data_IF_910806639695
#
_entry.id   IF_910806639695
#
_cell.length_a   1.000
_cell.length_b   1.000
_cell.length_c   1.000
_cell.angle_alpha   90.00
_cell.angle_beta   90.00
_cell.angle_gamma   90.00
#
_symmetry.space_group_name_H-M   'P 1'
#
loop_
_entity.id
_entity.type
_entity.pdbx_description
1 polymer ?
#
# COMPACT_ATOMS: atom_id res chain seq x y z
N UNK A 1 -13.58 -7.79 -22.81
CA UNK A 1 -14.06 -6.40 -22.93
C UNK A 1 -12.89 -6.07 -21.87
N UNK A 2 -11.49 -5.68 -22.29
CA UNK A 2 -10.30 -5.40 -21.28
C UNK A 2 -10.40 -3.79 -20.99
N UNK A 3 -10.96 -3.70 -19.46
CA UNK A 3 -10.56 -2.24 -18.77
C UNK A 3 -9.00 -1.93 -18.86
N UNK A 4 -9.02 -0.89 -19.92
CA UNK A 4 -7.46 -0.52 -19.59
C UNK A 4 -6.89 -0.69 -18.63
N UNK A 5 -5.44 -0.52 -18.90
CA UNK A 5 -4.38 -1.06 -18.19
C UNK A 5 -3.57 0.46 -17.80
N UNK A 6 -4.63 1.40 -17.09
CA UNK A 6 -4.51 2.59 -16.47
C UNK A 6 -3.16 2.56 -15.68
N UNK A 7 -1.65 2.92 -16.52
CA UNK A 7 -0.45 3.22 -15.61
C UNK A 7 -0.51 4.00 -14.93
N UNK A 8 -0.66 3.75 -13.56
CA UNK A 8 -0.10 4.80 -12.22
C UNK A 8 1.41 5.75 -12.74
N UNK A 9 2.20 4.61 -13.72
CA UNK A 9 3.26 5.56 -14.54
C UNK A 9 3.06 5.93 -15.26
N UNK A 10 1.70 6.57 -16.22
CA UNK A 10 1.43 7.54 -16.81
C UNK A 10 0.63 8.99 -15.86
N UNK A 11 0.39 8.53 -14.78
CA UNK A 11 -0.08 10.12 -13.91
C UNK A 11 1.11 11.07 -14.02
N UNK A 12 0.49 12.09 -14.04
CA UNK A 12 1.69 13.34 -13.69
C UNK A 12 1.79 13.12 -12.42
N UNK A 13 2.73 13.94 -11.57
CA UNK A 13 3.32 14.27 -10.74
C UNK A 13 1.91 14.64 -9.38
N UNK A 14 1.24 15.08 -10.31
CA UNK A 14 0.10 16.06 -9.95
C UNK A 14 -1.07 15.03 -9.26
N UNK A 15 -1.36 14.17 -10.21
CA UNK A 15 -2.63 13.26 -10.33
C UNK A 15 -2.18 12.30 -9.15
N UNK A 16 -0.61 11.78 -9.04
CA UNK A 16 -0.23 11.27 -7.98
C UNK A 16 -0.09 11.80 -6.25
N UNK A 17 0.07 12.69 -6.45
CA UNK A 17 -0.22 13.75 -5.19
C UNK A 17 -1.69 13.80 -4.46
N UNK A 18 -2.80 14.09 -5.66
CA UNK A 18 -3.95 13.96 -5.16
C UNK A 18 -4.67 12.54 -5.32
N UNK A 19 -4.06 11.18 -5.52
CA UNK A 19 -4.40 10.29 -4.85
C UNK A 19 -3.56 9.87 -3.68
N UNK A 20 -2.49 10.22 -3.40
CA UNK A 20 -1.58 10.27 -1.89
C UNK A 20 -2.58 10.89 -0.60
N UNK A 21 -2.72 11.90 -0.80
CA UNK A 21 -3.59 12.83 -0.03
C UNK A 21 -5.00 11.97 -0.19
N UNK A 22 -6.02 12.01 -0.91
CA UNK A 22 -6.73 10.91 -0.46
C UNK A 22 -6.98 10.13 -0.05
N UNK A 23 -6.08 9.24 -0.68
CA UNK A 23 -5.30 8.13 0.32
C UNK A 23 -5.50 8.14 2.24
N UNK A 24 -4.40 9.29 2.11
CA UNK A 24 -4.50 9.81 3.38
C UNK A 24 -5.60 9.54 4.20
N UNK A 25 -6.00 10.80 3.68
CA UNK A 25 -7.62 10.69 4.24
C UNK A 25 -8.64 9.85 4.88
N UNK A 26 -8.39 9.02 3.92
CA UNK A 26 -9.72 8.10 3.54
C UNK A 26 -8.94 6.24 4.75
N UNK A 27 -7.61 6.60 5.10
CA UNK A 27 -6.40 5.96 5.80
C UNK A 27 -7.18 6.24 7.10
N UNK A 28 -6.79 7.15 7.44
CA UNK A 28 -6.70 7.73 8.55
C UNK A 28 -8.60 7.74 9.63
N UNK A 29 -9.58 8.12 8.57
CA UNK A 29 -11.07 8.01 8.71
C UNK A 29 -11.27 6.67 9.23
N UNK A 30 -10.85 5.63 8.09
CA UNK A 30 -11.41 4.57 8.37
C UNK A 30 -10.70 3.36 9.61
N UNK A 31 -9.38 4.08 9.69
CA UNK A 31 -8.12 3.24 10.80
C UNK A 31 -7.66 4.53 11.75
N UNK A 32 -8.44 5.11 12.23
CA UNK A 32 -7.85 6.12 12.94
C UNK A 32 -7.02 5.10 14.48
N UNK A 33 -5.93 5.15 14.11
CA UNK A 33 -4.11 4.92 15.03
C UNK A 33 -3.62 6.00 15.08
N UNK A 34 -3.08 6.02 16.23
CA UNK A 34 -2.96 7.20 17.52
C UNK A 34 -1.02 7.23 16.65
N UNK A 35 -0.80 6.76 15.95
CA UNK A 35 0.82 6.04 15.17
C UNK A 35 1.07 7.68 14.76
N UNK A 36 0.10 8.15 14.10
CA UNK A 36 0.97 9.48 13.24
C UNK A 36 0.58 10.89 14.40
N UNK A 37 1.52 11.69 14.28
CA UNK A 37 1.82 12.75 15.17
C UNK A 37 0.68 14.07 14.83
N UNK A 38 0.16 13.63 12.90
CA UNK A 38 -0.42 14.39 12.21
C UNK A 38 -0.30 13.79 10.36
N UNK A 39 -1.54 15.08 10.18
CA UNK A 39 -1.91 14.12 8.77
C UNK A 39 -0.49 14.31 7.71
N UNK A 40 0.39 15.51 8.01
CA UNK A 40 1.83 15.56 6.98
C UNK A 40 2.72 14.30 7.52
N UNK A 41 2.83 13.95 8.67
CA UNK A 41 3.73 12.61 8.87
C UNK A 41 2.78 11.21 7.80
N UNK A 42 1.30 11.19 8.24
CA UNK A 42 0.79 10.12 7.43
C UNK A 42 0.95 10.03 5.78
N UNK A 43 0.83 11.69 5.81
CA UNK A 43 0.98 11.59 4.25
C UNK A 43 2.50 10.88 3.67
N UNK A 44 3.26 11.24 4.62
CA UNK A 44 4.63 11.07 4.20
C UNK A 44 5.25 9.32 4.18
N UNK A 45 4.22 8.73 5.22
CA UNK A 45 4.02 7.37 5.08
C UNK A 45 3.45 6.69 4.02
N UNK A 46 2.28 7.29 3.19
CA UNK A 46 1.73 7.04 2.42
C UNK A 46 2.12 7.44 0.68
N UNK A 47 3.34 8.32 0.87
CA UNK A 47 3.96 8.51 -0.40
C UNK A 47 5.06 7.25 -0.29
N UNK A 48 6.01 7.28 0.66
CA UNK A 48 7.19 6.69 0.93
C UNK A 48 6.70 4.70 0.58
N UNK A 49 5.20 4.54 1.12
CA UNK A 49 5.09 2.88 0.67
C UNK A 49 4.11 2.90 -0.85
N UNK A 50 3.87 3.99 -1.32
CA UNK A 50 3.37 4.55 -2.96
C UNK A 50 4.63 4.55 -3.51
N UNK A 51 5.85 5.01 -3.46
CA UNK A 51 6.78 4.49 -4.11
C UNK A 51 7.72 3.43 -4.46
N UNK A 52 7.19 2.73 -3.03
CA UNK A 52 7.55 1.23 -3.01
C UNK A 52 7.08 0.19 -3.73
N UNK A 53 5.60 0.41 -3.48
CA UNK A 53 5.06 -0.23 -4.57
C UNK A 53 5.03 -0.46 -5.93
N UNK A 54 5.14 0.75 -6.25
CA UNK A 54 5.54 1.08 -7.78
C UNK A 54 7.21 0.58 -8.21
N UNK A 55 8.15 0.65 -7.21
CA UNK A 55 9.48 -0.24 -7.22
C UNK A 55 9.24 -1.73 -7.43
N UNK A 56 7.75 -2.32 -6.37
CA UNK A 56 7.57 -3.59 -7.07
C UNK A 56 6.74 -4.17 -8.21
N UNK A 57 6.39 -3.11 -8.79
CA UNK A 57 6.11 -3.23 -10.05
C UNK A 57 4.56 -3.24 -9.84
N UNK A 58 4.17 -2.60 -8.77
CA UNK A 58 2.67 -2.53 -8.98
C UNK A 58 2.22 -1.41 -8.87
N UNK A 59 1.34 -1.31 -10.16
CA UNK A 59 1.17 0.16 -10.88
C UNK A 59 -0.60 0.37 -11.05
N UNK A 60 -1.21 -0.40 -10.91
CA UNK A 60 -3.23 -0.88 -11.00
C UNK A 60 -3.42 0.65 -9.94
N UNK A 61 -3.76 1.54 -9.51
CA UNK A 61 -4.70 2.21 -8.29
C UNK A 61 -4.95 1.60 -7.49
N UNK A 62 -6.05 0.69 -7.67
CA UNK A 62 -6.58 -0.54 -6.25
C UNK A 62 -5.66 -1.23 -6.29
N UNK A 63 -4.42 -1.91 -6.53
CA UNK A 63 -3.27 -2.59 -6.05
C UNK A 63 -2.58 -1.67 -5.07
N UNK A 64 -2.28 -0.68 -5.45
CA UNK A 64 -1.32 0.16 -4.77
C UNK A 64 -2.01 0.77 -3.25
N UNK A 65 -3.42 0.89 -3.37
CA UNK A 65 -4.38 1.17 -2.51
C UNK A 65 -4.11 -0.04 -1.24
N UNK A 66 -4.46 -1.28 -1.85
CA UNK A 66 -4.54 -2.76 -0.75
C UNK A 66 -2.76 -2.18 -0.69
N UNK A 67 -1.88 -2.70 -1.08
CA UNK A 67 -0.27 -2.00 -0.54
C UNK A 67 -0.08 -1.19 0.33
N UNK A 68 -0.41 0.18 0.21
CA UNK A 68 -0.43 1.31 1.19
C UNK A 68 -1.51 0.76 2.83
N UNK A 69 -2.48 0.22 2.12
CA UNK A 69 -3.26 0.33 3.38
C UNK A 69 -3.06 -1.31 4.10
N UNK A 70 -1.98 -2.56 3.76
CA UNK A 70 -1.68 -3.25 4.19
C UNK A 70 -0.32 -2.40 4.99
N UNK A 71 0.53 -2.03 4.54
CA UNK A 71 1.51 -1.07 5.52
C UNK A 71 1.17 -0.09 6.51
N UNK A 72 -0.13 0.11 6.51
CA UNK A 72 -0.83 0.95 7.46
C UNK A 72 -0.98 0.06 8.68
N UNK A 73 -1.59 -0.83 7.66
CA UNK A 73 -2.71 -1.56 9.04
C UNK A 73 -1.47 -2.67 9.75
N UNK A 74 -0.69 -2.80 9.80
CA UNK A 74 0.76 -3.85 9.58
C UNK A 74 1.81 -2.56 10.95
N UNK A 75 1.70 -1.34 10.42
CA UNK A 75 2.47 0.04 11.21
C UNK A 75 4.37 -0.20 10.39
N UNK A 76 4.37 -1.08 9.49
CA UNK A 76 5.50 -0.33 8.99
C UNK A 76 5.28 -0.68 7.41
N UNK A 77 6.43 -0.75 6.44
CA UNK A 77 6.33 -1.59 5.27
C UNK A 77 6.37 -3.03 5.13
N UNK A 78 5.50 -3.01 4.52
CA UNK A 78 5.18 -5.01 3.89
C UNK A 78 6.77 -5.34 4.49
N UNK A 79 7.44 -4.88 3.85
CA UNK A 79 8.99 -5.56 3.30
C UNK A 79 9.55 -5.72 4.23
N UNK A 80 9.01 -4.92 5.74
CA UNK A 80 9.52 -5.39 6.68
C UNK A 80 9.18 -6.34 7.85
N UNK A 81 7.62 -6.67 7.59
CA UNK A 81 7.43 -8.45 8.06
C UNK A 81 8.16 -9.13 7.50
N UNK A 82 9.31 -9.24 6.44
CA UNK A 82 9.93 -10.35 6.61
C UNK A 82 9.58 -11.37 5.59
N UNK A 83 10.08 -12.76 5.46
CA UNK A 83 9.99 -13.84 4.54
C UNK A 83 8.56 -14.47 4.42
N UNK A 84 7.31 -14.07 5.36
CA UNK A 84 6.26 -14.90 5.09
C UNK A 84 5.29 -13.74 3.80
N UNK A 85 5.77 -12.46 3.87
CA UNK A 85 4.95 -11.45 3.21
C UNK A 85 5.87 -11.32 1.79
N UNK A 86 7.49 -11.74 2.02
CA UNK A 86 8.19 -11.93 0.80
C UNK A 86 7.83 -13.17 0.32
N UNK A 87 7.69 -14.30 0.13
CA UNK A 87 7.50 -15.19 -0.52
C UNK A 87 5.51 -15.30 -1.24
N UNK A 88 4.88 -14.81 -0.57
CA UNK A 88 3.86 -13.89 -1.04
C UNK A 88 3.92 -13.17 -2.10
N UNK A 89 4.83 -12.07 -1.76
CA UNK A 89 5.43 -10.82 -2.98
C UNK A 89 6.26 -11.33 -4.20
N UNK A 90 6.70 -12.43 -3.50
CA UNK A 90 8.04 -13.14 -5.12
C UNK A 90 7.40 -14.10 -5.69
N UNK A 91 6.46 -14.08 -5.61
CA UNK A 91 5.43 -15.52 -6.61
C UNK A 91 5.29 -15.15 -7.99
N UNK A 92 6.09 -14.77 -8.86
CA UNK A 92 6.52 -14.30 -10.34
C UNK A 92 5.37 -14.20 -11.35
N UNK A 93 4.46 -15.00 -10.95
CA UNK A 93 3.69 -15.00 -12.54
C UNK A 93 1.69 -14.74 -11.53
N UNK A 94 1.59 -14.54 -10.36
CA UNK A 94 0.08 -14.11 -10.33
C UNK A 94 -0.19 -12.78 -9.86
N UNK A 95 -0.58 -12.00 -11.12
CA UNK A 95 -0.91 -10.32 -11.05
C UNK A 95 -0.83 -9.57 -9.61
N UNK A 96 -0.21 -8.37 -10.50
CA UNK A 96 0.06 -7.63 -9.02
C UNK A 96 -1.11 -7.10 -7.97
N UNK A 97 -2.12 -7.25 -8.74
CA UNK A 97 -3.72 -6.92 -7.83
C UNK A 97 -3.93 -8.44 -6.74
N UNK A 98 -3.59 -9.38 -7.25
CA UNK A 98 -4.00 -10.86 -5.90
C UNK A 98 -2.64 -10.74 -5.51
N UNK A 99 -1.73 -10.02 -5.52
CA UNK A 99 -0.35 -9.46 -4.66
C UNK A 99 -0.96 -9.04 -3.11
N UNK A 100 -1.46 -7.82 -3.97
CA UNK A 100 -1.58 -6.31 -2.50
C UNK A 100 -3.06 -6.67 -2.18
N UNK A 101 -3.80 -7.66 -2.78
CA UNK A 101 -4.91 -8.02 -1.59
C UNK A 101 -4.42 -9.24 -0.82
N UNK A 102 -3.17 -10.28 -1.20
CA UNK A 102 -2.63 -11.20 0.25
C UNK A 102 -2.52 -10.73 1.40
N UNK A 103 -1.50 -9.47 0.59
CA UNK A 103 -0.88 -8.50 1.37
C UNK A 103 -1.81 -8.23 2.66
N UNK A 104 -2.99 -7.58 2.42
CA UNK A 104 -4.06 -6.67 3.11
C UNK A 104 -4.83 -7.98 3.99
N UNK A 105 -4.68 -8.52 3.65
CA UNK A 105 -5.81 -9.97 4.19
C UNK A 105 -4.59 -10.59 5.03
N UNK A 106 -3.40 -10.39 4.99
CA UNK A 106 -2.50 -10.94 5.83
C UNK A 106 -2.39 -10.06 7.18
N UNK A 107 -2.61 -8.32 6.42
CA UNK A 107 -2.46 -7.71 7.13
C UNK A 107 -3.68 -7.44 8.08
N UNK A 108 -4.74 -7.55 7.80
CA UNK A 108 -5.80 -8.10 8.63
C UNK A 108 -5.66 -9.03 9.45
N UNK A 109 -5.69 -10.03 9.02
CA UNK A 109 -4.98 -10.84 10.19
C UNK A 109 -3.72 -10.89 11.38
N UNK A 110 -3.16 -9.79 11.33
CA UNK A 110 -1.82 -9.64 12.13
C UNK A 110 -1.62 -8.26 12.45
N UNK A 111 -3.34 -7.20 12.53
CA UNK A 111 -3.01 -6.23 12.93
C UNK A 111 -2.87 -5.95 14.48
N UNK A 112 -1.89 -4.98 14.45
CA UNK A 112 -0.88 -4.58 15.98
C UNK A 112 -0.14 -5.89 16.26
N UNK A 113 0.01 -6.65 15.55
CA UNK A 113 1.24 -7.41 15.80
C UNK A 113 2.84 -6.78 16.00
N UNK A 114 3.05 -6.56 17.11
CA UNK A 114 4.72 -6.09 17.45
C UNK A 114 5.61 -6.14 16.65
N UNK A 115 6.20 -4.78 16.31
CA UNK A 115 7.19 -4.69 15.36
C UNK A 115 8.58 -5.60 16.34
N UNK A 116 8.95 -6.63 16.25
CA UNK A 116 10.38 -7.33 16.48
C UNK A 116 11.40 -7.23 15.78
#
# INVERSE_FOLDING_TARGET
>A
MLITQTQLAALSEHAKHEFEEDLTRQLMERHPWRRFEGIAEALRFVHDETQRAVAHRITAKPSIENYVTASWLLGASVDTHGAEIHAIVSDLELAQHHRSLKALDYAHQHRGAPHE
#
